data_IF_341666347139
#
_entry.id   IF_341666347139
#
_cell.length_a   1.000
_cell.length_b   1.000
_cell.length_c   1.000
_cell.angle_alpha   90.00
_cell.angle_beta   90.00
_cell.angle_gamma   90.00
#
_symmetry.space_group_name_H-M   'P 1'
#
loop_
_entity.id
_entity.type
_entity.pdbx_description
1 polymer ?
#
# COMPACT_ATOMS: atom_id res chain seq x y z
N UNK A 1 -4.02 3.25 -1.83
CA UNK A 1 -2.91 2.41 -1.55
C UNK A 1 -2.29 1.92 -2.27
N UNK A 2 -0.58 1.69 -2.60
CA UNK A 2 0.12 1.69 -4.11
C UNK A 2 0.03 -0.51 -3.78
N UNK A 3 -0.05 -0.49 -5.45
CA UNK A 3 -0.07 -1.78 -5.66
C UNK A 3 0.26 -2.22 -7.36
N UNK A 4 0.84 -3.61 -7.06
CA UNK A 4 0.64 -3.89 -8.82
C UNK A 4 0.47 -5.05 -9.08
N UNK A 5 -0.18 -4.76 -10.23
CA UNK A 5 -1.17 -5.57 -10.92
C UNK A 5 -0.77 -6.55 -12.53
N UNK A 6 -1.33 -7.70 -11.92
CA UNK A 6 -0.90 -8.73 -13.19
C UNK A 6 -2.68 -8.73 -13.91
N UNK A 7 -2.76 -8.47 -15.05
CA UNK A 7 -3.98 -8.38 -15.60
C UNK A 7 -4.36 -9.81 -15.79
N UNK A 8 -5.77 -10.40 -15.69
CA UNK A 8 -5.96 -11.47 -16.69
C UNK A 8 -5.27 -12.08 -18.21
N UNK A 9 -4.83 -13.23 -18.09
CA UNK A 9 -3.65 -13.47 -19.06
C UNK A 9 -3.95 -15.57 -19.41
N UNK A 10 -3.70 -15.96 -20.26
CA UNK A 10 -3.42 -17.48 -21.07
C UNK A 10 -2.80 -17.75 -19.66
N UNK A 11 -1.76 -17.86 -19.31
CA UNK A 11 -0.49 -17.79 -18.21
C UNK A 11 -1.23 -17.73 -16.79
N UNK A 12 -2.63 -16.56 -16.61
CA UNK A 12 -2.75 -16.47 -14.81
C UNK A 12 -4.27 -15.77 -15.57
N UNK A 13 -5.81 -16.96 -15.37
CA UNK A 13 -6.77 -16.41 -16.03
C UNK A 13 -7.37 -15.35 -15.02
N UNK A 14 -6.77 -15.42 -13.53
CA UNK A 14 -7.71 -14.69 -12.72
C UNK A 14 -6.91 -13.12 -12.31
N UNK A 15 -5.64 -12.93 -13.38
CA UNK A 15 -4.87 -11.97 -12.94
C UNK A 15 -4.24 -11.77 -11.68
N UNK A 16 -3.68 -11.04 -11.11
CA UNK A 16 -3.09 -10.89 -9.72
C UNK A 16 -3.13 -9.35 -9.00
N UNK A 17 -3.53 -9.04 -8.20
CA UNK A 17 -2.74 -7.50 -7.86
C UNK A 17 -2.49 -8.03 -5.89
N UNK A 18 -1.13 -7.24 -5.86
CA UNK A 18 -0.46 -7.05 -4.93
C UNK A 18 -0.66 -5.85 -4.18
N UNK A 19 -0.34 -5.79 -3.15
CA UNK A 19 -0.24 -4.52 -2.38
C UNK A 19 0.97 -4.00 -1.54
N UNK A 20 1.72 -3.10 -2.02
CA UNK A 20 3.51 -2.50 -1.99
C UNK A 20 3.48 -2.63 -0.47
N UNK A 21 4.48 -3.02 0.56
CA UNK A 21 3.92 -2.61 1.65
C UNK A 21 5.35 -2.07 1.83
N UNK A 22 5.75 -0.59 2.92
CA UNK A 22 6.63 -0.67 3.48
C UNK A 22 7.00 -0.58 5.05
N UNK A 23 8.22 -0.30 6.02
CA UNK A 23 8.52 -0.39 7.75
C UNK A 23 7.04 0.19 7.64
N UNK A 24 6.95 -0.41 9.15
CA UNK A 24 5.50 0.67 9.71
C UNK A 24 6.17 1.77 10.39
N UNK A 25 4.92 2.42 10.42
CA UNK A 25 5.31 4.05 11.22
C UNK A 25 5.32 3.55 12.45
N UNK A 26 5.46 4.93 13.66
CA UNK A 26 5.31 4.42 14.90
C UNK A 26 4.31 4.59 15.19
N UNK A 27 2.87 4.60 14.61
CA UNK A 27 1.72 4.71 15.16
C UNK A 27 1.17 2.82 14.50
N UNK A 28 1.83 2.38 13.55
CA UNK A 28 1.76 0.77 13.51
C UNK A 28 2.89 -0.51 14.07
N UNK A 29 3.97 0.24 13.94
CA UNK A 29 4.91 -0.58 14.59
C UNK A 29 4.48 -1.44 15.66
N UNK A 30 4.06 -0.77 17.18
CA UNK A 30 3.64 -1.51 18.23
C UNK A 30 2.44 -2.50 17.63
N UNK A 31 1.96 -2.84 16.48
CA UNK A 31 0.80 -3.79 16.24
C UNK A 31 1.98 -4.66 15.14
N UNK A 32 2.40 -4.09 14.70
CA UNK A 32 2.98 -5.09 13.31
C UNK A 32 4.23 -4.37 12.52
N UNK A 33 5.23 -5.13 11.73
CA UNK A 33 6.08 -4.45 11.71
C UNK A 33 6.19 -4.03 10.28
N UNK A 34 5.00 -4.59 9.72
CA UNK A 34 5.27 -3.70 8.01
C UNK A 34 3.46 -3.38 8.00
N UNK A 35 3.36 -1.81 7.27
CA UNK A 35 2.15 -1.32 6.72
C UNK A 35 1.82 -0.89 5.18
N UNK A 36 0.73 -0.92 4.86
CA UNK A 36 0.99 -0.83 3.54
C UNK A 36 1.29 0.57 2.98
N UNK A 37 1.57 0.45 1.67
CA UNK A 37 1.82 1.92 0.95
C UNK A 37 1.33 2.61 0.88
N UNK A 38 0.77 3.93 1.39
CA UNK A 38 -0.37 4.71 1.12
C UNK A 38 -0.33 5.90 0.42
N UNK A 39 -0.65 6.05 -0.95
CA UNK A 39 -0.13 7.17 -1.78
C UNK A 39 -0.75 8.19 -1.14
N UNK A 40 0.01 9.74 -1.12
CA UNK A 40 -0.98 11.13 -1.10
C UNK A 40 -1.88 11.00 -2.27
N UNK A 41 -3.44 11.85 -2.61
CA UNK A 41 -4.05 12.05 -3.16
C UNK A 41 -3.76 12.67 -4.86
N UNK A 42 -2.40 13.26 -4.32
CA UNK A 42 -1.85 14.29 -5.80
C UNK A 42 -0.98 13.51 -6.16
N UNK A 43 -0.85 11.99 -5.95
CA UNK A 43 0.62 11.26 -6.11
C UNK A 43 0.07 10.26 -6.92
N UNK A 44 -1.37 10.08 -7.17
CA UNK A 44 -2.48 8.24 -7.31
C UNK A 44 -2.35 8.32 -8.95
N UNK A 45 -2.12 9.59 -9.34
CA UNK A 45 -2.49 9.80 -10.47
C UNK A 45 -0.94 9.42 -11.61
N UNK A 46 -0.44 10.22 -10.72
CA UNK A 46 1.53 10.43 -11.15
C UNK A 46 2.01 8.71 -11.28
N UNK A 47 1.49 8.48 -10.29
CA UNK A 47 1.93 6.55 -10.13
C UNK A 47 1.63 5.50 -11.03
N UNK A 48 -0.05 5.63 -11.50
CA UNK A 48 -0.80 4.76 -12.82
C UNK A 48 0.12 5.53 -13.94
N UNK A 49 0.56 6.46 -13.74
CA UNK A 49 0.98 6.92 -15.13
C UNK A 49 1.92 6.88 -16.04
N UNK A 50 3.17 7.70 -14.40
CA UNK A 50 4.07 7.14 -14.66
C UNK A 50 5.23 6.44 -14.47
N UNK A 51 5.23 4.93 -14.88
CA UNK A 51 5.49 3.94 -14.73
C UNK A 51 7.44 4.33 -13.93
N UNK A 52 8.29 5.22 -15.05
CA UNK A 52 9.31 5.31 -14.48
C UNK A 52 9.72 6.03 -13.28
N UNK A 53 9.11 6.55 -12.91
CA UNK A 53 8.61 7.50 -11.38
C UNK A 53 8.22 6.84 -10.52
N UNK A 54 7.17 5.87 -10.67
CA UNK A 54 6.38 5.10 -9.91
C UNK A 54 6.88 4.52 -8.17
N UNK A 55 8.53 4.43 -9.00
CA UNK A 55 9.36 4.04 -7.53
C UNK A 55 9.29 4.87 -6.41
N UNK A 56 9.57 6.03 -7.10
CA UNK A 56 10.39 7.25 -6.48
C UNK A 56 8.93 7.86 -5.48
N UNK A 57 8.05 7.68 -5.99
CA UNK A 57 6.08 8.26 -5.69
C UNK A 57 6.20 7.16 -4.48
N UNK A 58 6.65 6.07 -3.80
CA UNK A 58 6.09 5.33 -2.85
C UNK A 58 6.86 5.93 -1.69
N UNK A 59 7.61 6.90 -1.95
CA UNK A 59 8.70 7.61 -0.82
C UNK A 59 7.79 8.96 0.13
N UNK A 60 6.76 8.82 0.43
CA UNK A 60 5.94 10.03 0.50
C UNK A 60 4.65 9.68 1.30
N UNK A 61 4.60 9.05 2.14
CA UNK A 61 3.35 8.92 3.94
C UNK A 61 4.10 9.60 4.80
N UNK A 62 4.00 10.45 4.79
CA UNK A 62 4.37 11.33 6.53
C UNK A 62 3.92 10.82 7.38
N UNK A 63 3.95 9.86 8.66
CA UNK A 63 3.45 9.79 9.97
C UNK A 63 1.88 10.12 10.39
N UNK A 64 1.38 11.40 10.00
CA UNK A 64 0.52 12.55 11.23
C UNK A 64 -0.66 12.20 11.01
N UNK A 65 -1.71 11.35 9.68
CA UNK A 65 -2.40 11.27 9.51
C UNK A 65 -3.56 9.64 9.75
N UNK A 66 -2.41 8.98 10.06
CA UNK A 66 -3.66 7.59 10.37
C UNK A 66 -3.40 7.63 11.96
N UNK A 67 -5.04 7.33 12.43
CA UNK A 67 -5.52 7.18 13.77
C UNK A 67 -5.79 5.16 13.98
N UNK A 68 -4.73 4.93 14.41
CA UNK A 68 -5.28 3.27 15.01
C UNK A 68 -6.30 3.32 16.58
N UNK A 69 -7.17 2.54 16.16
CA UNK A 69 -8.06 2.20 17.52
C UNK A 69 -8.22 0.59 17.49
N UNK A 70 -8.31 -0.01 18.67
CA UNK A 70 -8.80 -1.59 18.84
C UNK A 70 -9.92 -1.59 18.27
N UNK A 71 -10.47 -2.86 17.30
CA UNK A 71 -12.03 -3.39 16.74
C UNK A 71 -11.88 -4.66 17.61
N UNK A 72 -12.77 -5.27 18.12
CA UNK A 72 -13.71 -6.28 18.49
C UNK A 72 -13.91 -7.26 17.46
N UNK A 73 -12.89 -8.28 17.54
CA UNK A 73 -12.96 -9.25 16.30
C UNK A 73 -12.84 -10.68 17.45
N UNK A 74 -13.31 -11.72 16.22
CA UNK A 74 -13.48 -13.00 17.29
C UNK A 74 -11.90 -13.45 17.05
N UNK A 75 -11.39 -14.01 18.75
CA UNK A 75 -10.30 -14.41 18.95
C UNK A 75 -10.44 -15.56 18.00
N UNK A 76 -8.98 -15.34 17.40
CA UNK A 76 -8.30 -16.29 16.34
C UNK A 76 -8.03 -18.18 17.23
#
# INVERSE_FOLDING_TARGET
>A
MAGICWPPSEERPGGALVTLTQPANADCAPDHERMPVILKPELADAYLHDVDRAGVLLDTYQRSSIKVQPVSGPAF
#
